data_IF_215188642168
#
_entry.id   IF_215188642168
#
_cell.length_a   1.000
_cell.length_b   1.000
_cell.length_c   1.000
_cell.angle_alpha   90.00
_cell.angle_beta   90.00
_cell.angle_gamma   90.00
#
_symmetry.space_group_name_H-M   'P 1'
#
loop_
_entity.id
_entity.type
_entity.pdbx_description
1 polymer ?
#
# COMPACT_ATOMS: atom_id res chain seq x y z
N UNK A 1 -26.68 14.64 -2.78
CA UNK A 1 -25.80 14.02 -1.76
C UNK A 1 -24.49 14.78 -1.80
N UNK A 2 -24.10 15.65 -1.43
CA UNK A 2 -22.73 16.43 -1.08
C UNK A 2 -21.96 15.45 -1.20
N UNK A 3 -20.86 16.22 -2.38
CA UNK A 3 -19.22 14.65 -2.52
C UNK A 3 -18.56 15.25 -0.87
N UNK A 4 -18.66 14.40 -0.07
CA UNK A 4 -17.92 14.44 1.33
C UNK A 4 -16.27 14.79 0.91
N UNK A 5 -16.13 15.84 0.87
CA UNK A 5 -14.34 16.35 1.23
C UNK A 5 -13.61 15.53 2.03
N UNK A 6 -12.75 14.86 1.26
CA UNK A 6 -12.11 13.61 1.83
C UNK A 6 -10.89 14.51 2.45
N UNK A 7 -10.92 15.11 3.22
CA UNK A 7 -9.69 16.16 2.95
C UNK A 7 -9.18 15.54 4.87
N UNK A 8 -9.88 15.18 5.36
CA UNK A 8 -9.40 14.42 6.24
C UNK A 8 -9.17 12.75 6.61
N UNK A 9 -9.77 12.12 5.63
CA UNK A 9 -9.53 10.94 5.52
C UNK A 9 -8.36 10.25 5.10
N UNK A 10 -7.65 9.15 5.27
CA UNK A 10 -6.93 8.37 4.90
C UNK A 10 -7.07 8.36 3.10
N UNK A 11 -5.84 8.63 2.33
CA UNK A 11 -6.21 8.49 1.02
C UNK A 11 -6.16 6.56 0.61
N UNK A 12 -6.68 5.93 -0.56
CA UNK A 12 -6.78 5.18 -1.27
C UNK A 12 -5.63 4.87 -2.11
N UNK A 13 -4.69 3.48 -2.10
CA UNK A 13 -3.86 3.42 -3.30
C UNK A 13 -4.63 3.22 -4.51
N UNK A 14 -3.99 2.95 -5.32
CA UNK A 14 -3.91 2.72 -7.00
C UNK A 14 -4.90 1.23 -7.03
N UNK A 15 -4.23 0.75 -6.04
CA UNK A 15 -4.83 -1.08 -6.10
C UNK A 15 -6.01 -1.29 -4.73
N UNK A 16 -6.43 -0.07 -4.00
CA UNK A 16 -7.08 -0.25 -2.93
C UNK A 16 -8.45 -1.04 -3.57
N UNK A 17 -9.22 -0.89 -4.36
CA UNK A 17 -9.93 -1.56 -5.17
C UNK A 17 -10.00 -3.08 -5.16
N UNK A 18 -8.91 -3.62 -5.52
CA UNK A 18 -8.77 -5.10 -5.30
C UNK A 18 -8.53 -5.81 -4.03
N UNK A 19 -7.87 -4.64 -3.11
CA UNK A 19 -6.95 -4.98 -1.87
C UNK A 19 -8.59 -5.23 -0.76
N UNK A 20 -9.50 -4.30 -0.83
CA UNK A 20 -10.89 -4.21 -0.24
C UNK A 20 -11.46 -5.15 -1.13
N UNK A 21 -11.64 -5.76 -1.75
CA UNK A 21 -12.56 -6.91 -2.66
C UNK A 21 -11.90 -8.31 -1.86
N UNK A 22 -10.79 -8.43 -1.57
CA UNK A 22 -10.02 -9.34 -0.66
C UNK A 22 -9.39 -9.70 0.42
N UNK A 23 -9.76 -8.55 1.26
CA UNK A 23 -9.55 -8.31 2.79
C UNK A 23 -10.69 -8.63 3.45
N UNK A 24 -10.86 -10.11 3.81
CA UNK A 24 -12.24 -10.98 4.54
C UNK A 24 -11.87 -10.41 6.06
N UNK A 25 -11.33 -9.87 6.53
CA UNK A 25 -10.69 -9.09 7.77
C UNK A 25 -11.47 -8.04 8.20
N UNK A 26 -11.80 -6.91 7.17
CA UNK A 26 -11.64 -5.63 6.55
C UNK A 26 -10.80 -4.88 8.12
N UNK A 27 -9.81 -5.37 8.66
CA UNK A 27 -8.99 -4.59 9.23
C UNK A 27 -7.71 -4.13 8.30
N UNK A 28 -8.41 -2.56 8.82
CA UNK A 28 -7.39 -1.77 8.37
C UNK A 28 -6.93 -0.57 9.31
N UNK A 29 -5.46 -0.39 8.46
CA UNK A 29 -4.67 0.28 9.13
C UNK A 29 -4.20 1.80 8.96
N UNK A 30 -3.40 2.75 9.39
CA UNK A 30 -2.82 4.11 8.56
C UNK A 30 -1.11 3.96 7.69
N UNK A 31 -0.96 3.80 6.98
CA UNK A 31 0.58 3.96 6.12
C UNK A 31 1.18 5.03 5.57
N UNK A 32 1.82 5.43 5.91
CA UNK A 32 2.16 7.42 5.25
C UNK A 32 0.40 8.23 4.78
N UNK A 33 -0.29 7.65 5.57
CA UNK A 33 -1.40 8.52 5.51
C UNK A 33 -2.97 7.95 4.32
N UNK A 34 -2.11 6.65 3.82
CA UNK A 34 -3.01 5.45 2.99
C UNK A 34 -3.71 4.66 3.73
N UNK A 35 -4.76 4.24 3.54
CA UNK A 35 -5.93 2.99 4.10
C UNK A 35 -4.94 2.02 3.54
N UNK A 36 -4.34 0.95 4.67
CA UNK A 36 -3.96 -0.80 4.09
C UNK A 36 -4.35 -1.24 4.76
N UNK A 37 -4.47 -2.47 4.59
CA UNK A 37 -5.02 -3.58 5.53
C UNK A 37 -3.97 -4.15 6.15
N UNK A 38 -4.28 -4.50 7.36
CA UNK A 38 -3.04 -5.13 8.55
C UNK A 38 -2.91 -7.00 8.32
N UNK A 39 -4.06 -7.22 7.45
CA UNK A 39 -4.12 -8.67 7.05
C UNK A 39 -5.50 -8.68 6.24
N UNK A 40 -5.20 -9.67 5.18
CA UNK A 40 -5.78 -9.50 4.51
C UNK A 40 -7.01 -10.98 5.41
N UNK A 41 -6.16 -12.08 5.29
CA UNK A 41 -7.13 -13.53 6.14
C UNK A 41 -6.50 -13.97 7.82
N UNK A 42 -5.21 -14.23 7.29
CA UNK A 42 -4.62 -14.67 8.50
C UNK A 42 -3.29 -14.68 8.18
N UNK A 43 -2.26 -13.36 9.34
CA UNK A 43 -0.81 -13.08 9.33
C UNK A 43 -0.03 -14.72 8.84
N UNK A 44 -0.10 -15.60 9.95
CA UNK A 44 0.37 -16.83 9.53
C UNK A 44 0.94 -17.34 8.58
N UNK A 45 -0.71 -17.61 7.55
CA UNK A 45 -0.79 -18.41 6.49
C UNK A 45 -0.30 -17.07 5.36
N UNK A 46 -0.52 -16.09 5.13
CA UNK A 46 -0.01 -15.09 4.30
C UNK A 46 1.56 -15.41 4.52
N UNK A 47 2.24 -15.22 5.68
CA UNK A 47 3.79 -15.43 5.54
C UNK A 47 4.37 -16.85 5.28
N UNK A 48 3.70 -18.18 5.10
CA UNK A 48 3.72 -19.09 4.79
C UNK A 48 3.29 -19.24 3.03
N UNK A 49 2.45 -18.45 2.51
CA UNK A 49 2.42 -17.99 1.27
C UNK A 49 3.41 -17.20 0.61
N UNK A 50 4.12 -16.41 1.25
CA UNK A 50 5.15 -15.54 0.85
C UNK A 50 6.27 -16.72 0.48
N UNK A 51 6.57 -17.21 1.92
CA UNK A 51 7.68 -18.16 1.78
C UNK A 51 8.03 -19.47 1.61
N UNK A 52 6.70 -19.80 0.72
CA UNK A 52 6.78 -21.28 0.36
C UNK A 52 5.84 -21.44 -1.48
N UNK A 53 5.38 -20.24 -1.52
CA UNK A 53 4.57 -19.95 -2.55
C UNK A 53 5.07 -18.90 -3.04
N UNK A 54 4.30 -17.82 -3.36
CA UNK A 54 3.99 -16.67 -4.23
C UNK A 54 3.23 -15.81 -3.17
N UNK A 55 3.13 -14.47 -3.11
CA UNK A 55 2.42 -13.59 -2.54
C UNK A 55 2.38 -12.16 -3.26
N UNK A 56 1.47 -11.22 -3.19
CA UNK A 56 1.10 -10.18 -4.20
C UNK A 56 0.88 -9.04 -2.69
N UNK A 57 1.93 -8.19 -3.30
CA UNK A 57 2.04 -6.68 -2.45
C UNK A 57 1.87 -5.80 -2.63
N UNK A 58 0.75 -4.26 -2.16
CA UNK A 58 0.89 -3.43 -2.60
C UNK A 58 1.85 -2.78 -1.55
N UNK A 59 2.71 -1.97 -2.13
CA UNK A 59 4.02 -1.23 -1.33
C UNK A 59 3.29 0.14 -2.13
N UNK A 60 2.08 0.38 -2.83
CA UNK A 60 2.50 2.12 -3.42
C UNK A 60 2.29 3.39 -1.91
N UNK A 61 1.60 2.72 -0.78
CA UNK A 61 2.25 3.84 -0.27
C UNK A 61 3.51 4.24 0.67
N UNK A 62 4.51 3.22 0.24
CA UNK A 62 5.98 3.54 0.44
C UNK A 62 6.20 4.83 -0.87
N UNK A 63 6.98 5.91 -0.15
CA UNK A 63 7.53 6.88 -0.37
C UNK A 63 8.58 6.89 -1.58
N UNK A 64 8.63 7.51 -2.48
CA UNK A 64 9.23 7.48 -3.93
C UNK A 64 10.07 8.56 -4.09
N UNK A 65 11.41 8.77 -3.78
CA UNK A 65 11.86 10.25 -4.18
C UNK A 65 12.70 10.19 -5.26
N UNK A 66 12.97 11.40 -5.98
CA UNK A 66 13.36 11.35 -7.62
C UNK A 66 14.61 12.33 -7.22
N UNK A 67 15.60 12.46 -7.08
CA UNK A 67 17.13 13.47 -6.65
C UNK A 67 17.01 13.68 -8.27
N UNK A 68 17.45 14.94 -8.10
CA UNK A 68 17.95 15.67 -9.55
C UNK A 68 19.14 16.65 -9.06
N UNK A 69 19.94 16.69 -10.34
CA UNK A 69 21.18 17.72 -10.15
C UNK A 69 21.67 17.80 -11.27
N UNK A 70 22.54 18.71 -11.41
CA UNK A 70 23.44 19.32 -12.51
C UNK A 70 24.38 18.15 -13.09
N UNK A 71 25.18 17.28 -12.11
CA UNK A 71 26.15 15.97 -12.57
C UNK A 71 24.74 14.73 -12.42
N UNK A 72 24.89 14.32 -14.30
CA UNK A 72 24.43 12.92 -14.37
C UNK A 72 24.58 11.60 -14.26
N UNK A 73 25.11 11.39 -12.66
CA UNK A 73 25.11 10.00 -12.58
C UNK A 73 23.40 9.47 -11.84
N UNK A 74 22.92 9.64 -12.33
CA UNK A 74 21.20 9.58 -11.71
C UNK A 74 21.32 7.83 -11.12
N UNK A 75 21.38 8.40 -9.92
CA UNK A 75 21.72 7.06 -8.60
C UNK A 75 19.56 7.19 -8.43
N UNK A 76 19.23 5.62 -8.74
CA UNK A 76 17.53 5.62 -7.91
C UNK A 76 18.19 5.22 -6.68
N UNK A 77 18.45 6.03 -5.52
CA UNK A 77 17.62 5.17 -4.57
C UNK A 77 15.86 5.35 -4.05
N UNK A 78 16.30 3.59 -4.06
CA UNK A 78 14.74 3.12 -4.02
C UNK A 78 14.59 3.40 -2.18
#
# INVERSE_FOLDING_TARGET
MSDVSRDTMLLTTPFHSRVEAMCDLNDWGNWMGYTTPNAYFDVELEYFAVRSTTGVFDLSPMNKYRVTGPTPSGIWIV
#
